data_IF_772350095883
#
_entry.id   IF_772350095883
#
_cell.length_a   1.000
_cell.length_b   1.000
_cell.length_c   1.000
_cell.angle_alpha   90.00
_cell.angle_beta   90.00
_cell.angle_gamma   90.00
#
_symmetry.space_group_name_H-M   'P 1'
#
loop_
_entity.id
_entity.type
_entity.pdbx_description
1 polymer ?
#
# COMPACT_ATOMS: atom_id res chain seq x y z
N UNK A 1 -3.81 0.22 -2.02
CA UNK A 1 -4.60 0.03 -2.94
C UNK A 1 -4.62 1.41 -3.96
N UNK A 2 -3.90 0.22 -5.07
CA UNK A 2 -4.49 1.37 -6.57
C UNK A 2 -4.37 0.66 -7.92
N UNK A 3 -4.97 1.51 -8.82
CA UNK A 3 -5.31 1.14 -9.74
C UNK A 3 -4.60 1.88 -11.06
N UNK A 4 -3.38 1.45 -11.74
CA UNK A 4 -3.12 1.38 -12.67
C UNK A 4 -3.10 1.36 -14.08
N UNK A 5 -3.50 2.21 -14.72
CA UNK A 5 -4.02 2.66 -15.96
C UNK A 5 -3.23 1.60 -17.19
N UNK A 6 -1.77 2.20 -17.19
CA UNK A 6 -0.85 1.80 -18.52
C UNK A 6 -0.05 0.95 -18.07
N UNK A 7 0.66 0.03 -18.51
CA UNK A 7 1.78 -0.80 -18.97
C UNK A 7 2.98 0.25 -18.55
N UNK A 8 3.86 -0.27 -17.41
CA UNK A 8 4.90 0.62 -17.51
C UNK A 8 5.73 0.19 -16.24
N UNK A 9 7.17 0.24 -16.17
CA UNK A 9 8.00 0.29 -15.02
C UNK A 9 7.22 1.08 -13.79
N UNK A 10 6.28 0.26 -12.38
CA UNK A 10 6.33 0.62 -11.57
C UNK A 10 6.94 0.16 -10.30
N UNK A 11 8.59 0.31 -10.57
CA UNK A 11 9.16 -0.06 -9.50
C UNK A 11 9.86 1.54 -8.52
N UNK A 12 9.32 2.57 -9.46
CA UNK A 12 9.59 3.70 -8.40
C UNK A 12 8.43 3.75 -7.48
N UNK A 13 7.13 3.34 -7.53
CA UNK A 13 5.71 3.52 -6.83
C UNK A 13 6.26 2.43 -5.41
N UNK A 14 7.15 0.96 -5.96
CA UNK A 14 7.33 0.01 -5.07
C UNK A 14 7.98 0.32 -3.91
N UNK A 15 9.10 0.74 -4.89
CA UNK A 15 10.20 1.38 -3.97
C UNK A 15 9.94 2.31 -2.70
N UNK A 16 8.68 3.69 -3.25
CA UNK A 16 8.23 4.34 -2.37
C UNK A 16 7.05 3.97 -1.51
N UNK A 17 6.56 2.92 -1.76
CA UNK A 17 5.83 2.27 -0.66
C UNK A 17 6.75 1.74 0.22
N UNK A 18 8.17 0.88 0.41
CA UNK A 18 8.94 0.01 0.48
C UNK A 18 9.71 0.96 1.95
N UNK A 19 9.59 2.25 1.37
CA UNK A 19 10.38 3.08 2.07
C UNK A 19 9.85 3.77 3.52
N UNK A 20 8.44 2.83 3.65
CA UNK A 20 8.33 2.84 4.68
C UNK A 20 8.87 1.64 5.96
N UNK A 21 9.05 1.16 5.50
CA UNK A 21 9.86 0.18 6.54
C UNK A 21 9.23 -1.05 6.82
N UNK A 22 8.28 -0.66 7.49
CA UNK A 22 7.62 -2.12 7.81
C UNK A 22 5.80 -1.87 6.63
N UNK A 23 6.25 -3.24 5.46
CA UNK A 23 5.00 -3.34 4.56
C UNK A 23 4.43 -4.30 4.32
N UNK A 24 3.69 -4.96 3.34
CA UNK A 24 3.20 -6.32 3.27
C UNK A 24 2.57 -5.94 1.97
N UNK A 25 2.57 -6.84 1.06
CA UNK A 25 1.49 -6.74 -0.54
C UNK A 25 0.69 -7.85 -0.15
N UNK A 26 -0.90 -7.15 -0.09
CA UNK A 26 -2.05 -8.08 0.10
C UNK A 26 -2.44 -8.95 -0.97
N UNK A 27 -2.41 -8.06 -2.24
CA UNK A 27 -2.59 -8.45 -3.76
C UNK A 27 -1.70 -7.91 -4.71
N UNK A 28 -2.06 -8.36 -5.98
CA UNK A 28 -1.08 -7.68 -6.68
C UNK A 28 -0.91 -6.06 -7.20
N UNK A 29 -2.21 -5.49 -7.00
CA UNK A 29 -2.43 -4.00 -6.45
C UNK A 29 -2.77 -3.55 -5.24
N UNK A 30 -2.50 -4.47 -4.00
CA UNK A 30 -3.09 -3.85 -2.69
C UNK A 30 -1.74 -3.81 -1.59
N UNK A 31 -1.16 -2.97 -0.90
CA UNK A 31 -0.42 -3.03 -0.24
C UNK A 31 -0.55 -2.51 1.29
N UNK A 32 -0.18 -2.85 2.48
CA UNK A 32 0.01 -2.25 3.83
C UNK A 32 0.95 -1.92 4.47
N UNK A 33 0.78 -0.67 5.06
CA UNK A 33 2.31 -0.29 5.66
C UNK A 33 1.72 0.78 7.28
N UNK A 34 2.77 0.75 7.32
CA UNK A 34 3.04 1.10 9.02
C UNK A 34 3.53 2.40 9.05
N UNK A 35 2.64 3.51 9.55
CA UNK A 35 3.36 4.55 9.61
C UNK A 35 2.29 5.44 10.37
N UNK A 36 3.22 6.32 11.19
CA UNK A 36 2.13 7.93 11.98
C UNK A 36 1.98 8.88 10.56
N UNK A 37 2.52 8.38 9.34
CA UNK A 37 1.60 9.78 8.36
C UNK A 37 0.01 9.76 8.54
N UNK A 38 -0.77 10.30 8.15
CA UNK A 38 -1.91 10.63 7.61
C UNK A 38 -2.10 9.64 6.43
N UNK A 39 -3.84 9.56 5.84
CA UNK A 39 -3.90 9.28 4.75
C UNK A 39 -3.41 9.72 3.48
N UNK A 40 -4.13 11.74 3.61
CA UNK A 40 -3.44 12.58 3.19
C UNK A 40 -2.29 12.68 2.83
N UNK A 41 -1.32 12.50 3.70
CA UNK A 41 0.48 12.32 3.58
C UNK A 41 1.00 11.05 2.51
N UNK A 42 0.37 10.22 2.76
CA UNK A 42 0.48 8.92 2.63
C UNK A 42 0.64 9.06 0.61
N UNK A 43 -0.98 9.17 0.31
CA UNK A 43 -1.34 9.81 -0.79
C UNK A 43 -0.36 10.70 -1.28
N UNK A 44 -0.37 11.72 -1.02
CA UNK A 44 0.93 12.68 -1.22
C UNK A 44 2.11 12.21 -1.67
N UNK A 45 2.99 11.52 -1.26
CA UNK A 45 3.71 11.53 -1.07
C UNK A 45 4.35 9.90 -2.40
N UNK A 46 3.15 9.13 -2.28
CA UNK A 46 2.88 8.53 -3.36
C UNK A 46 2.74 8.72 -5.00
N UNK A 47 2.06 10.16 -5.02
CA UNK A 47 1.26 10.65 -6.32
C UNK A 47 2.63 11.21 -6.97
N UNK A 48 4.08 11.58 -6.32
CA UNK A 48 5.14 11.24 -6.84
C UNK A 48 5.75 10.44 -7.72
N UNK A 49 5.04 9.50 -7.26
CA UNK A 49 5.69 8.24 -8.33
C UNK A 49 4.67 7.29 -9.26
N UNK A 50 3.69 8.00 -9.80
CA UNK A 50 2.90 7.33 -10.50
C UNK A 50 2.30 8.81 -11.54
N UNK A 51 1.91 8.41 -12.40
CA UNK A 51 1.64 9.03 -13.38
C UNK A 51 0.13 9.39 -12.64
N UNK A 52 -0.36 11.57 -13.30
CA UNK A 52 -1.69 11.69 -13.56
C UNK A 52 -2.57 11.45 -13.71
N UNK A 53 -2.76 10.21 -14.98
CA UNK A 53 -4.09 9.35 -14.55
C UNK A 53 -4.05 8.11 -13.90
N UNK A 54 -2.95 7.68 -13.77
CA UNK A 54 -2.93 6.63 -12.75
C UNK A 54 -4.07 6.81 -11.60
N UNK A 55 -5.07 5.63 -10.95
CA UNK A 55 -5.72 5.53 -9.77
C UNK A 55 -4.88 5.37 -8.67
N UNK A 56 -4.91 6.02 -7.65
CA UNK A 56 -4.94 5.88 -5.92
C UNK A 56 -5.49 5.80 -4.77
N UNK A 57 -6.09 4.68 -4.40
CA UNK A 57 -7.27 4.96 -2.86
C UNK A 57 -5.99 4.67 -1.75
N UNK A 58 -5.92 5.25 -1.02
CA UNK A 58 -5.27 5.44 0.41
C UNK A 58 -6.22 5.61 1.51
N UNK A 59 -6.49 4.64 2.29
CA UNK A 59 -6.94 4.41 3.93
C UNK A 59 -7.04 3.97 4.80
N UNK A 60 -7.16 4.66 5.96
CA UNK A 60 -6.71 3.66 7.19
C UNK A 60 -6.89 2.73 7.38
N UNK A 61 -6.46 1.84 8.02
CA UNK A 61 -6.73 0.43 8.72
C UNK A 61 -7.59 1.10 10.26
N UNK A 62 -8.93 0.74 10.52
CA UNK A 62 -10.19 1.09 11.51
C UNK A 62 -10.05 0.08 12.31
N UNK A 63 -9.31 -0.94 12.61
CA UNK A 63 -9.04 -1.79 13.46
C UNK A 63 -9.93 -3.43 12.85
N UNK A 64 -11.05 -3.61 12.43
CA UNK A 64 -11.40 -4.26 12.04
C UNK A 64 -11.01 -5.46 10.25
N UNK A 65 -10.40 -6.40 10.30
CA UNK A 65 -9.68 -7.03 9.04
C UNK A 65 -9.96 -8.06 8.91
N UNK A 66 -10.41 -8.57 7.65
CA UNK A 66 -10.32 -10.29 7.54
C UNK A 66 -9.50 -10.60 6.03
N UNK A 67 -9.23 -11.65 5.89
CA UNK A 67 -8.40 -11.78 4.47
C UNK A 67 -8.27 -13.19 4.34
N UNK A 68 -8.60 -13.57 2.95
CA UNK A 68 -7.86 -14.95 2.33
C UNK A 68 -7.16 -15.00 1.28
N UNK A 69 -6.15 -16.50 1.64
CA UNK A 69 -5.05 -16.11 0.20
C UNK A 69 -4.43 -15.04 -0.34
N UNK A 70 -4.42 -13.97 1.26
CA UNK A 70 -3.84 -12.92 0.26
C UNK A 70 -1.77 -13.50 0.49
N UNK A 71 -0.87 -12.47 -0.20
CA UNK A 71 0.21 -12.64 -0.12
C UNK A 71 0.95 -12.81 0.77
N UNK A 72 0.80 -11.40 1.53
CA UNK A 72 1.23 -11.33 2.52
C UNK A 72 0.95 -12.59 3.85
N UNK A 73 1.98 -12.98 4.67
CA UNK A 73 1.62 -13.81 5.95
C UNK A 73 0.88 -13.85 7.00
N UNK A 74 0.19 -14.37 7.74
CA UNK A 74 -0.77 -14.03 8.68
C UNK A 74 0.50 -13.78 9.68
N UNK A 75 1.46 -14.06 9.72
CA UNK A 75 1.94 -13.39 10.96
C UNK A 75 2.56 -11.81 10.97
N UNK A 76 2.68 -11.59 9.59
CA UNK A 76 2.51 -10.09 9.61
C UNK A 76 1.17 -9.04 9.97
N UNK A 77 0.08 -9.63 9.77
CA UNK A 77 -1.16 -9.03 10.29
C UNK A 77 -0.87 -9.29 11.85
N UNK A 78 -0.67 -10.76 12.20
CA UNK A 78 -0.69 -10.40 13.81
C UNK A 78 0.05 -9.73 14.34
N UNK A 79 1.46 -9.42 14.25
CA UNK A 79 2.39 -8.23 14.75
C UNK A 79 1.80 -6.84 14.32
N UNK A 80 0.92 -6.62 13.41
CA UNK A 80 0.88 -5.10 13.00
C UNK A 80 -0.75 -4.74 12.84
N UNK A 81 -1.80 -5.81 13.17
CA UNK A 81 -2.83 -5.24 13.24
C UNK A 81 -3.29 -5.88 14.71
N UNK A 82 -2.88 -6.20 15.30
CA UNK A 82 -3.54 -6.63 16.78
C UNK A 82 -2.87 -5.09 17.98
#
# INVERSE_FOLDING_TARGET
MYDLRKIRDYSSLYNAIKSYGTWAKITESSWAIVTDQTAIQVRDFLLNSIDGDDRLFVAKYGGAAAWQNVIAKNEWFHQNLN
#
